data_IF_609996742637
#
_entry.id   IF_609996742637
#
_cell.length_a   1.000
_cell.length_b   1.000
_cell.length_c   1.000
_cell.angle_alpha   90.00
_cell.angle_beta   90.00
_cell.angle_gamma   90.00
#
_symmetry.space_group_name_H-M   'P 1'
#
loop_
_entity.id
_entity.type
_entity.pdbx_description
1 polymer ?
#
# COMPACT_ATOMS: atom_id res chain seq x y z
N UNK A 1 -32.50 17.77 -24.74
CA UNK A 1 -30.60 17.86 -24.32
C UNK A 1 -31.03 17.40 -22.81
N UNK A 2 -30.28 16.19 -22.02
CA UNK A 2 -30.08 16.32 -20.21
C UNK A 2 -28.61 16.63 -20.88
N UNK A 3 -28.34 17.57 -20.10
CA UNK A 3 -27.27 18.02 -19.49
C UNK A 3 -26.15 17.50 -18.54
N UNK A 4 -25.62 16.70 -19.31
CA UNK A 4 -24.87 15.77 -18.12
C UNK A 4 -23.93 16.31 -17.24
N UNK A 5 -24.37 16.63 -16.08
CA UNK A 5 -24.05 17.23 -14.65
C UNK A 5 -22.29 16.92 -14.79
N UNK A 6 -21.71 17.52 -14.72
CA UNK A 6 -19.92 17.75 -13.97
C UNK A 6 -19.80 16.61 -13.39
N UNK A 7 -18.96 15.89 -13.34
CA UNK A 7 -17.92 15.02 -12.94
C UNK A 7 -16.78 14.77 -12.10
N UNK A 8 -17.09 14.77 -11.04
CA UNK A 8 -16.19 15.30 -10.14
C UNK A 8 -14.97 13.81 -9.70
N UNK A 9 -13.49 13.95 -9.59
CA UNK A 9 -12.77 12.78 -8.66
C UNK A 9 -11.97 13.37 -7.33
N UNK A 10 -11.41 12.53 -6.67
CA UNK A 10 -10.28 13.23 -6.17
C UNK A 10 -8.96 13.31 -6.75
N UNK A 11 -8.59 14.42 -6.32
CA UNK A 11 -7.29 14.91 -6.43
C UNK A 11 -6.46 14.02 -6.13
N UNK A 12 -5.50 13.06 -6.75
CA UNK A 12 -5.34 12.37 -6.48
C UNK A 12 -3.54 12.23 -6.06
N UNK A 13 -2.78 13.33 -6.48
CA UNK A 13 -1.39 13.94 -6.17
C UNK A 13 -1.76 14.84 -5.12
N UNK A 14 -2.62 14.80 -4.13
CA UNK A 14 -2.77 15.70 -3.33
C UNK A 14 -2.66 14.78 -2.22
N UNK A 15 -3.71 13.53 -2.29
CA UNK A 15 -3.78 12.43 -0.97
C UNK A 15 -2.50 11.83 -0.91
N UNK A 16 -2.25 12.32 0.83
CA UNK A 16 -0.96 11.53 1.21
C UNK A 16 -1.44 10.39 1.88
N UNK A 17 -0.61 9.15 1.99
CA UNK A 17 -0.98 8.28 2.87
C UNK A 17 -1.42 8.10 4.61
N UNK A 18 -2.24 7.58 4.55
CA UNK A 18 -2.75 7.56 6.33
C UNK A 18 -4.52 9.12 6.13
N UNK A 19 -4.16 9.76 4.67
CA UNK A 19 -5.42 10.45 4.26
C UNK A 19 -6.88 9.36 4.79
N UNK A 20 -7.65 9.89 5.62
CA UNK A 20 -9.20 9.46 5.12
C UNK A 20 -9.93 9.86 4.13
N UNK A 21 -10.87 9.32 3.37
CA UNK A 21 -11.63 9.92 2.78
C UNK A 21 -12.70 9.59 2.88
N UNK A 22 -14.13 10.81 3.28
CA UNK A 22 -15.51 9.88 3.29
C UNK A 22 -16.53 10.49 2.43
N UNK A 23 -17.11 9.71 2.33
CA UNK A 23 -17.96 9.93 0.66
C UNK A 23 -19.73 9.18 1.58
N UNK A 24 -20.65 10.29 0.36
CA UNK A 24 -22.15 9.90 0.71
C UNK A 24 -22.28 10.52 -0.63
N UNK A 25 -22.90 9.05 -1.25
CA UNK A 25 -23.95 8.84 -2.32
C UNK A 25 -25.32 9.26 -2.45
N UNK A 26 -26.30 9.77 -3.22
CA UNK A 26 -27.08 9.58 -3.41
C UNK A 26 -28.06 8.25 -3.08
N UNK A 27 -27.52 7.47 -3.17
CA UNK A 27 -27.91 6.15 -3.14
C UNK A 27 -29.06 5.19 -1.79
N UNK A 28 -29.85 4.95 -2.12
CA UNK A 28 -30.82 4.51 -0.81
C UNK A 28 -30.09 3.84 -0.09
N UNK A 29 -29.04 3.27 0.23
CA UNK A 29 -28.07 2.56 1.29
C UNK A 29 -27.24 3.96 1.95
N UNK A 30 -26.80 4.61 1.53
CA UNK A 30 -26.02 5.87 1.89
C UNK A 30 -26.85 6.83 2.85
N UNK A 31 -28.42 7.03 2.01
CA UNK A 31 -29.06 8.02 2.25
C UNK A 31 -29.70 7.27 4.06
N UNK A 32 -29.96 6.29 3.84
CA UNK A 32 -30.08 5.65 5.26
C UNK A 32 -29.01 5.78 6.45
N UNK A 33 -27.78 5.13 5.84
CA UNK A 33 -26.40 5.29 6.94
C UNK A 33 -26.80 6.60 7.16
N UNK A 34 -26.52 7.96 6.36
CA UNK A 34 -26.74 9.27 6.64
C UNK A 34 -27.57 9.96 7.97
N UNK A 35 -29.20 9.17 7.36
CA UNK A 35 -29.98 9.70 8.60
C UNK A 35 -29.91 8.84 9.92
N UNK A 36 -29.13 7.89 9.56
CA UNK A 36 -29.46 7.31 11.21
C UNK A 36 -28.50 7.52 12.19
N UNK A 37 -26.85 7.73 11.48
CA UNK A 37 -25.68 8.42 11.85
C UNK A 37 -26.25 9.77 12.54
N UNK A 38 -27.30 10.54 11.87
CA UNK A 38 -27.72 11.85 11.72
C UNK A 38 -26.07 12.86 11.12
N UNK A 39 -25.72 12.31 9.93
CA UNK A 39 -24.65 12.94 9.37
C UNK A 39 -24.66 12.74 7.79
N UNK A 40 -23.35 13.17 7.64
CA UNK A 40 -23.23 14.07 5.80
C UNK A 40 -22.62 12.99 5.44
N UNK A 41 -22.03 11.88 5.95
CA UNK A 41 -21.50 10.53 5.18
C UNK A 41 -21.32 9.54 5.61
N UNK A 42 -21.18 8.69 4.90
CA UNK A 42 -22.03 7.42 4.74
C UNK A 42 -20.85 6.31 4.28
N UNK A 43 -19.65 6.65 3.87
CA UNK A 43 -18.45 5.43 3.85
C UNK A 43 -17.22 6.13 4.30
N UNK A 44 -16.52 5.65 4.46
CA UNK A 44 -14.80 5.89 4.77
C UNK A 44 -13.86 4.92 4.12
N UNK A 45 -12.74 5.18 3.49
CA UNK A 45 -11.65 4.84 3.08
C UNK A 45 -10.49 5.48 3.44
N UNK A 46 -9.12 4.83 3.39
CA UNK A 46 -8.08 5.35 3.68
C UNK A 46 -7.07 5.54 2.49
N UNK A 47 -6.34 6.01 2.61
CA UNK A 47 -5.07 5.98 1.63
C UNK A 47 -3.97 5.57 2.08
N UNK A 48 -3.24 4.20 1.22
CA UNK A 48 -2.23 3.35 1.82
C UNK A 48 -0.63 4.11 0.73
N UNK A 49 -1.08 4.05 -0.16
CA UNK A 49 -0.38 5.09 -0.95
C UNK A 49 -0.90 5.97 -2.03
N UNK A 50 -0.20 6.77 -2.67
CA UNK A 50 -0.50 7.63 -3.84
C UNK A 50 -1.48 6.91 -5.06
N UNK A 51 -2.97 7.45 -4.97
CA UNK A 51 -3.64 6.60 -5.87
C UNK A 51 -4.46 5.41 -5.50
N UNK A 52 -4.24 5.05 -4.14
CA UNK A 52 -3.87 3.97 -3.40
C UNK A 52 -4.90 4.00 -2.20
N UNK A 53 -6.54 3.56 -2.31
CA UNK A 53 -7.11 3.54 -0.89
C UNK A 53 -7.87 2.17 -0.84
N UNK A 54 -7.81 2.12 0.90
CA UNK A 54 -8.55 0.57 1.01
C UNK A 54 -9.62 0.93 1.82
N UNK A 55 -10.66 0.05 1.86
CA UNK A 55 -12.20 0.17 2.23
C UNK A 55 -12.35 -1.00 2.61
N UNK A 56 -13.69 -1.12 3.07
CA UNK A 56 -14.62 -2.40 3.38
C UNK A 56 -16.42 -2.15 2.96
N UNK A 57 -16.05 -3.43 1.72
CA UNK A 57 -17.60 -2.95 1.52
C UNK A 57 -18.19 -4.31 1.32
N UNK A 58 -19.48 -4.79 0.83
CA UNK A 58 -20.12 -5.83 0.60
C UNK A 58 -19.15 -7.05 -0.12
N UNK A 59 -18.35 -6.47 -0.96
CA UNK A 59 -17.05 -7.27 -1.65
C UNK A 59 -16.22 -7.91 -0.57
N UNK A 60 -16.41 -6.78 1.08
CA UNK A 60 -14.96 -7.60 1.61
C UNK A 60 -13.96 -6.20 1.73
N UNK A 61 -13.08 -6.59 2.94
CA UNK A 61 -11.84 -5.42 2.69
C UNK A 61 -11.11 -5.37 1.18
N UNK A 62 -11.30 -4.30 0.31
CA UNK A 62 -10.12 -4.42 -0.72
C UNK A 62 -9.39 -3.14 -0.89
N UNK A 63 -8.35 -3.19 -1.90
CA UNK A 63 -7.40 -1.73 -2.45
C UNK A 63 -8.32 -1.44 -4.05
N UNK A 64 -8.12 -0.18 -3.76
CA UNK A 64 -8.97 0.67 -4.79
C UNK A 64 -7.98 1.69 -5.21
N UNK A 65 -8.22 2.08 -6.85
CA UNK A 65 -7.60 3.18 -7.18
C UNK A 65 -8.54 4.18 -6.96
N UNK A 66 -8.33 5.25 -6.30
CA UNK A 66 -9.20 6.53 -6.15
C UNK A 66 -9.49 7.26 -7.30
N UNK A 67 -8.36 7.05 -8.47
CA UNK A 67 -8.57 8.16 -9.35
C UNK A 67 -9.65 7.47 -10.34
N UNK A 68 -10.01 6.14 -10.70
CA UNK A 68 -11.36 5.52 -10.93
C UNK A 68 -12.47 6.19 -10.40
N UNK A 69 -12.89 6.64 -8.86
CA UNK A 69 -13.97 6.90 -8.33
C UNK A 69 -13.86 8.51 -8.80
N UNK A 70 -15.31 8.28 -9.37
CA UNK A 70 -15.83 9.36 -10.05
C UNK A 70 -17.37 9.65 -9.07
N UNK A 71 -17.51 11.20 -8.71
CA UNK A 71 -18.26 11.45 -7.50
C UNK A 71 -19.33 12.96 -8.72
N UNK A 72 -20.33 12.68 -8.46
CA UNK A 72 -21.64 13.38 -8.97
C UNK A 72 -21.27 14.83 -8.08
N UNK A 73 -21.76 16.14 -8.72
CA UNK A 73 -21.68 17.16 -7.64
C UNK A 73 -22.93 17.26 -6.37
N UNK A 74 -23.45 16.62 -6.23
CA UNK A 74 -24.55 16.69 -5.32
C UNK A 74 -23.70 15.40 -4.71
N UNK A 75 -22.84 14.57 -4.76
CA UNK A 75 -22.42 13.68 -3.64
C UNK A 75 -21.42 14.39 -2.70
N UNK A 76 -21.38 14.21 -1.80
CA UNK A 76 -20.56 14.81 -0.72
C UNK A 76 -19.21 13.78 -0.38
N UNK A 77 -17.83 14.53 -0.45
CA UNK A 77 -16.13 14.30 -0.69
C UNK A 77 -16.09 15.41 0.37
N UNK A 78 -14.85 14.15 1.70
CA UNK A 78 -14.84 15.04 2.34
C UNK A 78 -13.31 14.10 2.63
N UNK A 79 -12.28 14.76 2.30
CA UNK A 79 -10.75 14.56 3.16
C UNK A 79 -10.72 14.63 4.58
N UNK A 80 -9.73 13.77 5.35
CA UNK A 80 -9.43 13.96 6.51
C UNK A 80 -8.06 13.66 6.46
N UNK A 81 -7.08 14.11 7.32
CA UNK A 81 -5.89 13.93 7.87
C UNK A 81 -5.59 14.37 9.39
N UNK A 82 -4.64 14.03 9.51
CA UNK A 82 -4.45 13.77 11.35
C UNK A 82 -3.71 14.90 11.42
N UNK A 83 -4.65 15.87 12.61
CA UNK A 83 -3.88 17.21 13.26
C UNK A 83 -2.48 16.95 13.45
N UNK A 84 -2.23 16.05 14.05
CA UNK A 84 -0.69 16.01 14.48
C UNK A 84 0.37 14.76 13.72
N UNK A 85 0.85 15.07 12.64
CA UNK A 85 1.66 13.67 12.06
C UNK A 85 2.35 13.04 12.77
N UNK A 86 2.02 11.83 12.52
CA UNK A 86 2.63 10.17 13.10
C UNK A 86 4.18 10.30 12.34
N UNK A 87 4.63 9.51 13.33
CA UNK A 87 6.17 9.44 12.82
C UNK A 87 5.90 8.13 12.16
N UNK A 88 7.27 8.57 11.39
CA UNK A 88 6.96 7.19 9.78
C UNK A 88 6.57 5.85 10.26
N UNK A 89 7.06 5.23 11.27
CA UNK A 89 7.08 4.29 12.22
C UNK A 89 5.41 3.95 12.61
N UNK A 90 4.72 4.73 13.10
CA UNK A 90 3.60 4.93 13.59
C UNK A 90 2.42 4.94 12.16
N UNK A 91 2.79 5.70 11.35
CA UNK A 91 2.40 5.83 10.09
C UNK A 91 2.57 4.60 9.15
N UNK A 92 3.86 3.88 9.19
CA UNK A 92 3.68 2.68 8.50
C UNK A 92 2.87 1.32 9.28
N UNK A 93 3.02 1.55 10.64
CA UNK A 93 1.89 0.56 10.88
C UNK A 93 0.40 0.33 11.12
N UNK A 94 -0.04 1.88 10.77
CA UNK A 94 -1.60 2.41 10.42
C UNK A 94 -1.67 1.50 8.58
N UNK A 95 -0.72 1.79 8.21
CA UNK A 95 -1.18 1.11 6.44
C UNK A 95 -0.74 0.40 6.71
N UNK A 96 -0.09 -0.65 7.07
CA UNK A 96 0.65 -2.20 7.06
C UNK A 96 -0.97 -2.75 8.14
N UNK A 97 -1.86 -2.46 8.82
CA UNK A 97 -2.63 -2.93 9.26
C UNK A 97 -4.16 -2.78 8.36
N UNK A 98 -4.32 -1.88 7.45
CA UNK A 98 -4.81 -1.70 6.61
C UNK A 98 -4.69 -2.55 5.15
N UNK A 99 -3.53 -2.62 5.30
CA UNK A 99 -3.00 -3.80 4.00
C UNK A 99 -3.38 -5.40 4.23
N UNK A 100 -3.09 -5.74 5.94
CA UNK A 100 -3.57 -7.23 6.15
C UNK A 100 -4.90 -7.55 6.27
N UNK A 101 -5.60 -6.36 6.16
CA UNK A 101 -7.21 -6.89 6.39
C UNK A 101 -7.71 -7.32 5.05
N UNK A 102 -7.18 -6.46 4.07
CA UNK A 102 -7.55 -7.13 2.43
C UNK A 102 -7.89 -8.71 2.56
N UNK A 103 -9.35 -9.17 1.99
CA UNK A 103 -9.72 -10.28 1.64
C UNK A 103 -10.54 -10.31 3.49
N UNK A 104 -10.74 -9.71 4.30
CA UNK A 104 -11.69 -9.98 5.52
C UNK A 104 -12.94 -9.59 5.17
N UNK A 105 -14.02 -9.88 5.45
CA UNK A 105 -15.44 -10.06 4.81
C UNK A 105 -15.70 -8.65 5.39
N UNK A 106 -17.09 -8.43 5.03
CA UNK A 106 -17.73 -7.32 5.84
C UNK A 106 -18.72 -7.57 6.36
N UNK A 107 -19.49 -7.32 7.26
CA UNK A 107 -19.90 -7.48 8.62
C UNK A 107 -21.41 -6.39 8.29
N UNK A 108 -22.41 -6.97 7.57
CA UNK A 108 -23.76 -5.89 7.73
C UNK A 108 -24.62 -5.40 8.94
N UNK A 109 -24.46 -6.77 9.99
CA UNK A 109 -24.96 -7.08 11.13
C UNK A 109 -24.40 -5.46 12.31
N UNK A 110 -22.72 -5.86 12.02
CA UNK A 110 -22.36 -5.01 13.06
C UNK A 110 -22.18 -3.54 12.35
N UNK A 111 -21.91 -3.38 11.34
CA UNK A 111 -22.41 -2.18 10.51
C UNK A 111 -23.17 -1.63 10.80
N UNK A 112 -25.04 -1.99 10.97
CA UNK A 112 -25.87 -1.57 11.54
C UNK A 112 -25.91 -1.49 12.82
N UNK A 113 -25.83 -2.16 13.58
CA UNK A 113 -24.85 -1.79 15.03
C UNK A 113 -24.46 -0.94 15.60
N UNK A 114 -23.32 -0.41 14.82
CA UNK A 114 -22.60 0.84 15.26
C UNK A 114 -23.44 2.31 14.95
N UNK A 115 -24.44 2.29 14.39
CA UNK A 115 -25.51 3.01 13.98
C UNK A 115 -26.47 3.25 15.01
N UNK A 116 -27.56 1.80 14.70
CA UNK A 116 -28.67 1.66 15.78
C UNK A 116 -28.25 1.14 17.30
N UNK A 117 -27.36 1.32 17.32
CA UNK A 117 -26.67 0.72 19.35
C UNK A 117 -27.09 -0.71 19.76
N UNK A 118 -27.48 -1.08 20.72
CA UNK A 118 -27.59 -2.32 21.23
C UNK A 118 -26.55 -3.46 21.30
N UNK A 119 -26.41 -4.50 21.19
CA UNK A 119 -25.56 -5.63 21.27
C UNK A 119 -24.44 -5.89 20.34
N UNK A 120 -23.00 -5.29 20.94
CA UNK A 120 -21.63 -4.84 19.92
C UNK A 120 -20.82 -5.95 20.04
N UNK A 121 -20.83 -7.15 19.50
CA UNK A 121 -20.23 -8.25 18.97
C UNK A 121 -19.07 -7.83 18.41
N UNK A 122 -17.52 -8.16 18.54
CA UNK A 122 -16.29 -8.03 18.11
C UNK A 122 -15.94 -9.15 17.54
N UNK A 123 -16.28 -9.41 15.83
CA UNK A 123 -16.04 -10.04 15.36
C UNK A 123 -14.89 -9.71 14.46
N UNK A 124 -13.84 -10.11 14.00
CA UNK A 124 -12.86 -10.18 13.15
C UNK A 124 -13.52 -9.25 11.44
N UNK A 125 -14.91 -9.77 11.22
CA UNK A 125 -14.85 -8.68 10.14
C UNK A 125 -14.90 -7.34 10.37
N UNK A 126 -15.26 -6.53 9.05
CA UNK A 126 -14.79 -5.64 8.82
C UNK A 126 -16.27 -4.86 8.30
N UNK A 127 -16.18 -3.44 8.80
CA UNK A 127 -16.83 -1.98 8.21
C UNK A 127 -16.32 -1.20 7.78
N UNK A 128 -16.46 -0.06 7.07
CA UNK A 128 -15.58 0.90 6.16
C UNK A 128 -14.96 1.73 7.59
N UNK A 129 -16.16 1.94 8.44
CA UNK A 129 -15.44 3.13 9.45
C UNK A 129 -14.98 2.23 10.75
N UNK A 130 -15.15 0.44 10.57
CA UNK A 130 -14.33 -0.18 11.95
C UNK A 130 -12.89 0.07 10.89
N UNK A 131 -12.51 -0.60 9.86
CA UNK A 131 -11.32 -0.46 9.28
C UNK A 131 -10.67 0.60 9.63
N UNK A 132 -10.89 1.38 9.24
CA UNK A 132 -10.22 2.98 9.34
C UNK A 132 -9.77 3.45 10.73
N UNK A 133 -10.73 2.57 11.49
CA UNK A 133 -10.76 3.13 12.89
C UNK A 133 -9.63 2.20 13.66
N UNK A 134 -9.43 1.15 13.46
CA UNK A 134 -8.79 -0.31 14.02
C UNK A 134 -7.20 0.15 13.18
N UNK A 135 -7.43 0.82 12.03
CA UNK A 135 -6.08 0.93 11.59
C UNK A 135 -5.05 1.79 12.26
N UNK A 136 -5.64 3.06 12.69
CA UNK A 136 -5.26 3.78 13.74
C UNK A 136 -5.03 3.41 15.07
N UNK A 137 -5.98 2.71 15.35
CA UNK A 137 -5.85 2.31 17.21
C UNK A 137 -4.66 1.62 16.94
N UNK A 138 -4.52 0.53 15.60
CA UNK A 138 -3.20 -0.46 15.68
C UNK A 138 -1.83 0.01 15.96
N UNK A 139 -1.78 1.67 15.57
CA UNK A 139 -0.78 2.47 15.59
C UNK A 139 -0.45 3.34 17.20
N UNK A 140 -1.67 2.79 18.00
CA UNK A 140 -1.85 3.77 19.05
C UNK A 140 -2.56 4.95 19.24
N UNK A 141 -3.03 5.31 17.37
CA UNK A 141 -4.09 6.64 18.15
C UNK A 141 -5.74 5.73 17.90
N UNK A 142 -6.40 6.48 18.80
CA UNK A 142 -7.62 6.10 19.09
C UNK A 142 -8.91 7.90 18.72
N UNK A 143 -8.88 7.44 16.97
CA UNK A 143 -9.87 8.79 15.89
C UNK A 143 -11.08 9.07 16.88
N UNK A 144 -11.82 7.56 17.50
CA UNK A 144 -12.75 7.69 18.50
C UNK A 144 -12.88 6.47 19.60
N UNK A 145 -13.68 6.84 19.90
CA UNK A 145 -14.06 6.45 21.57
C UNK A 145 -13.77 4.48 21.41
N UNK A 146 -14.48 4.21 20.44
CA UNK A 146 -14.52 2.54 20.48
C UNK A 146 -14.22 2.27 19.08
N UNK A 147 -13.23 1.62 18.79
CA UNK A 147 -12.58 1.54 17.20
C UNK A 147 -13.31 0.14 16.82
N UNK A 148 -13.84 -0.42 17.37
CA UNK A 148 -14.79 -1.52 16.93
C UNK A 148 -15.79 -0.89 16.50
N UNK A 149 -16.52 0.02 16.87
CA UNK A 149 -17.98 0.81 16.87
C UNK A 149 -18.37 1.77 16.72
N UNK A 150 -17.80 2.71 15.53
CA UNK A 150 -18.00 4.09 15.11
C UNK A 150 -18.44 4.26 13.39
N UNK A 151 -18.94 5.26 13.50
CA UNK A 151 -19.98 5.88 12.52
C UNK A 151 -19.01 6.45 11.65
N UNK A 152 -18.56 7.00 9.83
CA UNK A 152 -17.94 7.44 9.22
C UNK A 152 -18.26 8.78 9.66
N UNK A 153 -19.64 9.49 10.43
CA UNK A 153 -19.53 10.90 10.71
C UNK A 153 -19.08 11.32 12.29
N UNK A 154 -18.86 9.77 12.39
CA UNK A 154 -17.84 9.76 14.25
C UNK A 154 -16.41 10.16 13.43
N UNK A 155 -15.97 9.58 12.54
CA UNK A 155 -14.70 10.18 12.31
C UNK A 155 -15.04 11.49 11.84
N UNK A 156 -15.34 11.83 10.91
CA UNK A 156 -15.81 13.22 10.88
C UNK A 156 -15.54 14.23 11.57
N UNK A 157 -16.22 13.95 13.01
CA UNK A 157 -16.46 14.38 14.35
C UNK A 157 -15.34 14.73 15.50
N UNK A 158 -13.85 13.65 14.53
CA UNK A 158 -12.97 13.36 15.66
C UNK A 158 -12.44 14.56 15.38
N UNK A 159 -11.66 14.88 17.04
CA UNK A 159 -11.07 16.54 17.32
C UNK A 159 -9.49 16.17 16.52
N UNK A 160 -9.20 15.24 16.15
CA UNK A 160 -7.89 14.60 16.18
C UNK A 160 -7.60 15.17 14.45
N UNK A 161 -8.82 14.76 14.39
CA UNK A 161 -9.10 15.09 12.40
C UNK A 161 -9.17 16.37 12.24
N UNK A 162 -8.56 16.95 10.90
CA UNK A 162 -8.41 18.25 9.74
C UNK A 162 -9.34 18.19 8.41
N UNK A 163 -10.16 18.77 7.76
CA UNK A 163 -10.51 18.35 6.71
C UNK A 163 -9.74 19.33 5.80
N UNK A 164 -9.65 18.47 4.93
CA UNK A 164 -8.14 19.32 3.97
C UNK A 164 -9.17 19.85 2.93
N UNK A 165 -9.17 20.98 2.35
CA UNK A 165 -9.97 21.93 1.65
C UNK A 165 -9.70 21.39 -0.16
N UNK A 166 -10.11 21.71 -1.14
CA UNK A 166 -9.80 22.04 -2.63
C UNK A 166 -9.48 20.01 -3.03
N UNK A 167 -9.79 18.96 -2.29
CA UNK A 167 -9.35 18.22 -2.27
C UNK A 167 -10.27 17.51 -3.77
N UNK A 168 -11.58 18.12 -4.40
CA UNK A 168 -11.88 17.82 -5.87
C UNK A 168 -11.72 18.33 -6.98
N UNK A 169 -11.66 17.64 -8.33
CA UNK A 169 -11.23 18.50 -9.33
C UNK A 169 -11.99 18.13 -10.14
N UNK A 170 -12.67 18.96 -11.24
CA UNK A 170 -13.87 18.45 -12.14
C UNK A 170 -13.08 17.31 -13.59
N UNK A 171 -13.58 16.37 -13.67
CA UNK A 171 -13.12 15.78 -14.96
C UNK A 171 -14.00 15.80 -16.13
N UNK A 172 -12.78 15.98 -17.13
CA UNK A 172 -13.74 16.50 -18.74
C UNK A 172 -14.29 15.28 -19.52
N UNK A 173 -15.03 15.05 -19.69
CA UNK A 173 -16.09 14.38 -20.43
C UNK A 173 -15.17 13.52 -21.79
N UNK A 174 -13.73 13.81 -22.53
CA UNK A 174 -12.86 13.31 -22.85
C UNK A 174 -12.23 12.22 -21.89
N UNK A 175 -11.56 12.45 -20.93
CA UNK A 175 -11.01 11.94 -19.88
C UNK A 175 -11.96 10.64 -19.31
N UNK A 176 -13.33 11.05 -19.16
CA UNK A 176 -13.96 10.06 -18.56
C UNK A 176 -14.27 8.68 -19.68
N UNK A 177 -14.54 9.17 -20.86
CA UNK A 177 -14.74 8.17 -21.94
C UNK A 177 -13.22 7.29 -21.83
N UNK A 178 -11.99 8.15 -22.23
CA UNK A 178 -10.74 7.07 -22.17
C UNK A 178 -10.63 6.37 -21.05
N UNK A 179 -10.75 6.91 -19.43
CA UNK A 179 -10.56 6.01 -18.88
C UNK A 179 -11.54 4.87 -18.38
N UNK A 180 -12.84 5.27 -18.63
CA UNK A 180 -14.15 4.04 -19.82
C UNK A 180 -13.44 2.94 -20.15
N UNK A 181 -12.61 3.27 -21.16
CA UNK A 181 -12.55 2.43 -22.38
C UNK A 181 -10.87 1.44 -21.66
N UNK A 182 -10.41 1.88 -20.79
CA UNK A 182 -9.12 1.43 -20.34
C UNK A 182 -9.91 0.10 -19.88
N UNK A 183 -8.86 -0.36 -20.07
CA UNK A 183 -8.98 -2.36 -18.66
C UNK A 183 -9.33 -1.62 -17.36
N UNK A 184 -9.62 -2.49 -16.59
CA UNK A 184 -10.16 -2.14 -15.11
C UNK A 184 -9.60 -3.19 -14.44
N UNK A 185 -8.44 -3.91 -14.52
CA UNK A 185 -7.82 -5.64 -13.51
C UNK A 185 -8.11 -5.18 -11.84
N UNK A 186 -8.63 -4.24 -11.31
CA UNK A 186 -9.26 -4.37 -10.04
C UNK A 186 -10.25 -5.17 -9.58
N UNK A 187 -10.96 -4.95 -10.96
CA UNK A 187 -12.59 -6.11 -10.79
C UNK A 187 -12.18 -7.19 -10.67
N UNK A 188 -11.22 -7.87 -11.30
CA UNK A 188 -10.35 -9.42 -12.13
C UNK A 188 -9.51 -9.62 -10.50
N UNK A 189 -8.72 -8.73 -10.02
CA UNK A 189 -8.28 -8.77 -8.89
C UNK A 189 -8.92 -9.08 -7.48
N UNK A 190 -10.14 -8.58 -7.14
CA UNK A 190 -11.25 -8.65 -6.46
C UNK A 190 -11.86 -10.13 -6.14
N UNK A 191 -12.27 -10.13 -7.43
CA UNK A 191 -13.09 -11.90 -7.92
C UNK A 191 -11.95 -12.86 -7.79
N UNK A 192 -10.80 -12.89 -8.23
CA UNK A 192 -9.78 -13.61 -8.23
C UNK A 192 -9.67 -13.96 -6.47
N UNK A 193 -9.13 -12.77 -5.76
CA UNK A 193 -8.54 -12.81 -4.31
C UNK A 193 -10.05 -12.93 -3.61
N UNK A 194 -11.29 -13.01 -3.75
CA UNK A 194 -12.60 -14.16 -3.39
C UNK A 194 -12.31 -15.11 -3.57
N UNK A 195 -12.61 -15.69 -4.71
CA UNK A 195 -12.43 -17.27 -5.46
C UNK A 195 -11.18 -17.66 -4.32
N UNK A 196 -9.86 -17.40 -4.04
CA UNK A 196 -9.15 -17.75 -3.33
C UNK A 196 -9.96 -17.98 -1.93
N UNK A 197 -9.98 -17.08 -1.05
CA UNK A 197 -10.56 -16.85 0.09
C UNK A 197 -11.52 -17.85 0.23
N UNK A 198 -12.66 -18.21 -0.65
CA UNK A 198 -13.89 -18.82 -0.44
C UNK A 198 -13.52 -20.65 -0.58
N UNK A 199 -12.88 -20.88 -1.13
CA UNK A 199 -11.68 -22.37 -1.45
C UNK A 199 -11.39 -22.48 0.18
N UNK A 200 -10.28 -21.53 0.50
CA UNK A 200 -9.89 -21.82 1.84
C UNK A 200 -11.24 -21.52 3.08
N UNK A 201 -12.12 -20.80 3.01
CA UNK A 201 -13.50 -20.91 4.02
C UNK A 201 -14.30 -22.18 4.30
N UNK A 202 -14.59 -22.70 2.76
CA UNK A 202 -15.43 -23.77 3.02
C UNK A 202 -14.44 -24.60 3.97
N UNK A 203 -13.35 -24.90 3.98
CA UNK A 203 -12.57 -25.86 4.99
C UNK A 203 -12.40 -25.34 6.64
N UNK A 204 -12.09 -23.60 6.46
CA UNK A 204 -12.00 -23.11 8.02
C UNK A 204 -12.62 -22.04 7.96
N UNK A 205 -14.05 -21.89 8.12
CA UNK A 205 -15.04 -20.52 8.12
C UNK A 205 -14.05 -19.50 8.89
N UNK A 206 -13.12 -19.64 9.99
CA UNK A 206 -12.71 -18.37 10.57
C UNK A 206 -11.24 -18.11 9.53
N UNK A 207 -11.05 -18.57 8.54
CA UNK A 207 -10.55 -17.52 7.42
C UNK A 207 -11.35 -15.99 7.07
N UNK A 208 -10.59 -15.03 7.80
CA UNK A 208 -10.94 -13.71 7.10
C UNK A 208 -10.15 -13.13 6.48
N UNK A 209 -8.72 -13.31 6.20
CA UNK A 209 -7.65 -12.91 5.18
C UNK A 209 -7.06 -13.50 5.01
N UNK A 210 -5.96 -12.84 3.75
CA UNK A 210 -4.36 -13.80 3.65
C UNK A 210 -3.74 -14.12 4.32
N UNK A 211 -3.20 -13.17 5.43
CA UNK A 211 -2.37 -13.98 6.63
C UNK A 211 -3.55 -15.42 7.56
N UNK A 212 -4.71 -14.87 7.45
CA UNK A 212 -5.01 -16.53 7.89
C UNK A 212 -4.81 -17.78 6.97
N UNK A 213 -5.38 -17.32 5.71
CA UNK A 213 -4.80 -18.49 4.45
C UNK A 213 -3.32 -19.33 4.63
N UNK A 214 -2.18 -18.11 4.75
CA UNK A 214 -0.89 -18.59 4.84
C UNK A 214 -0.78 -19.24 5.96
N UNK A 215 -1.64 -18.90 6.73
CA UNK A 215 -1.44 -19.89 8.53
C UNK A 215 -2.10 -21.30 8.25
N UNK A 216 -2.87 -21.24 7.92
CA UNK A 216 -3.59 -22.45 7.31
C UNK A 216 -3.40 -23.19 6.43
N UNK A 217 -2.44 -22.77 4.79
CA UNK A 217 -1.79 -23.32 4.63
C UNK A 217 -0.54 -24.34 4.80
N UNK A 218 0.19 -23.47 5.83
CA UNK A 218 1.04 -24.01 6.46
C UNK A 218 0.65 -25.25 7.35
N UNK A 219 0.25 -25.00 8.36
CA UNK A 219 -1.19 -25.98 9.07
C UNK A 219 -1.39 -26.93 8.52
N UNK A 220 -2.01 -26.86 6.89
CA UNK A 220 -3.17 -28.47 6.57
C UNK A 220 -1.93 -28.23 5.41
N UNK A 221 -0.91 -29.34 5.12
CA UNK A 221 -1.13 -29.73 3.97
C UNK A 221 -1.77 -30.63 3.43
N UNK A 222 -2.64 -31.09 3.79
CA UNK A 222 -3.43 -32.05 2.98
C UNK A 222 -4.45 -30.92 2.18
N UNK A 223 -4.23 -29.66 2.20
CA UNK A 223 -4.98 -29.04 1.77
C UNK A 223 -4.40 -27.32 0.39
N UNK A 224 -2.79 -27.90 0.57
CA UNK A 224 -1.98 -27.18 -0.37
C UNK A 224 -1.56 -27.49 -1.74
N UNK A 225 -2.18 -28.33 -2.24
CA UNK A 225 -2.35 -28.62 -3.48
C UNK A 225 -3.58 -27.59 -4.05
N UNK A 226 -4.71 -28.67 -3.34
CA UNK A 226 -6.37 -27.66 -3.82
C UNK A 226 -5.66 -26.12 -3.56
N UNK A 227 -5.00 -25.29 -2.70
CA UNK A 227 -5.05 -24.08 -2.57
C UNK A 227 -4.24 -23.38 -3.64
N UNK A 228 -3.02 -24.17 -4.10
CA UNK A 228 -2.03 -23.75 -5.01
C UNK A 228 -2.62 -24.47 -6.38
N UNK A 229 -3.37 -25.00 -6.59
CA UNK A 229 -4.42 -25.26 -7.99
C UNK A 229 -5.14 -24.11 -7.84
N UNK A 230 -6.10 -23.23 -7.08
CA UNK A 230 -7.00 -22.35 -7.38
C UNK A 230 -6.16 -20.78 -7.88
N UNK A 231 -4.94 -20.69 -6.74
CA UNK A 231 -4.23 -19.54 -7.34
C UNK A 231 -3.85 -19.45 -8.88
N UNK A 232 -3.42 -20.96 -10.14
CA UNK A 232 -3.61 -20.71 -10.86
C UNK A 232 -4.22 -20.83 -11.60
N UNK A 233 -5.49 -21.14 -11.40
CA UNK A 233 -6.68 -21.59 -12.29
C UNK A 233 -7.37 -20.12 -12.20
N UNK A 234 -7.34 -19.11 -11.17
CA UNK A 234 -7.92 -17.87 -11.23
C UNK A 234 -7.12 -16.82 -11.71
N UNK A 235 -6.06 -17.13 -12.45
CA UNK A 235 -5.26 -16.00 -12.85
C UNK A 235 -4.19 -15.12 -12.26
N UNK A 236 -4.68 -15.01 -10.73
CA UNK A 236 -4.28 -14.00 -9.81
C UNK A 236 -2.85 -13.73 -9.97
N UNK A 237 -1.86 -15.05 -9.94
CA UNK A 237 -0.04 -15.17 -10.49
C UNK A 237 0.27 -14.18 -11.45
N UNK A 238 -0.69 -14.19 -12.43
CA UNK A 238 -0.27 -13.62 -13.80
C UNK A 238 -0.93 -11.98 -13.58
N UNK A 239 -1.48 -11.51 -12.52
CA UNK A 239 -2.29 -9.91 -13.01
C UNK A 239 -1.13 -8.78 -13.06
N UNK A 240 -0.13 -9.29 -12.95
CA UNK A 240 1.04 -8.05 -12.62
C UNK A 240 1.27 -8.15 -14.80
N UNK A 241 1.39 -8.73 -15.26
CA UNK A 241 1.58 -9.07 -17.20
C UNK A 241 0.38 -8.31 -17.38
N UNK A 242 -0.39 -7.76 -16.98
CA UNK A 242 -1.38 -7.25 -17.52
C UNK A 242 -1.08 -5.44 -17.41
N UNK A 243 -0.75 -4.93 -16.17
CA UNK A 243 -0.40 -3.70 -15.45
C UNK A 243 0.65 -3.54 -16.66
N UNK A 244 1.91 -4.66 -16.83
CA UNK A 244 3.10 -4.23 -17.60
C UNK A 244 2.66 -4.33 -19.55
N UNK A 245 1.38 -5.12 -19.63
CA UNK A 245 1.25 -4.70 -20.82
C UNK A 245 0.28 -3.92 -21.11
N UNK A 246 -0.31 -3.01 -20.09
CA UNK A 246 -1.03 -1.55 -20.41
C UNK A 246 -0.24 -0.38 -19.87
N UNK A 247 0.60 -0.55 -19.18
CA UNK A 247 1.65 0.57 -18.91
C UNK A 247 2.85 0.23 -19.41
N UNK A 248 3.59 -0.04 -20.47
CA UNK A 248 4.91 -0.35 -20.23
C UNK A 248 6.13 0.90 -20.13
N UNK A 249 5.43 1.99 -20.06
CA UNK A 249 6.19 3.39 -20.17
C UNK A 249 6.54 3.42 -18.28
N UNK A 250 5.69 2.48 -17.49
CA UNK A 250 5.88 2.38 -15.94
C UNK A 250 7.56 1.73 -15.71
N UNK A 251 7.72 0.82 -17.01
CA UNK A 251 9.08 -0.33 -16.71
C UNK A 251 10.07 -0.24 -17.57
N UNK A 252 9.80 0.83 -18.62
CA UNK A 252 10.74 1.55 -19.58
C UNK A 252 10.84 2.83 -20.20
N UNK A 253 12.51 3.25 -20.01
CA UNK A 253 11.88 4.50 -19.32
C UNK A 253 12.29 5.22 -21.28
N UNK A 254 12.58 4.54 -22.55
CA UNK A 254 12.29 5.34 -23.71
C UNK A 254 10.77 5.08 -24.35
N UNK A 255 9.87 3.96 -23.58
CA UNK A 255 8.53 3.84 -23.57
C UNK A 255 8.03 5.13 -23.04
N UNK A 256 8.53 5.75 -21.70
CA UNK A 256 8.09 6.48 -21.06
C UNK A 256 8.76 7.38 -21.60
N UNK A 257 9.81 8.15 -22.57
CA UNK A 257 10.12 9.28 -23.07
C UNK A 257 9.10 9.24 -24.89
N UNK A 258 8.48 8.05 -24.71
CA UNK A 258 7.61 7.95 -26.23
C UNK A 258 6.31 8.41 -25.88
N UNK A 259 5.76 7.94 -24.49
CA UNK A 259 4.53 8.31 -24.01
C UNK A 259 4.51 10.16 -23.65
N UNK A 260 5.79 10.40 -23.59
CA UNK A 260 5.57 11.73 -22.65
C UNK A 260 5.09 12.62 -24.13
N UNK A 261 4.22 13.96 -24.05
CA UNK A 261 3.26 14.56 -24.82
C UNK A 261 4.69 15.78 -25.73
N UNK A 262 5.38 15.97 -24.51
CA UNK A 262 6.51 17.48 -24.43
C UNK A 262 7.35 17.22 -23.27
N UNK A 263 8.46 17.57 -23.07
CA UNK A 263 9.17 17.84 -21.85
C UNK A 263 8.70 18.37 -20.70
N UNK A 264 7.41 18.95 -21.35
CA UNK A 264 6.60 19.67 -20.30
C UNK A 264 5.48 18.99 -19.72
N UNK A 265 5.52 17.46 -19.88
CA UNK A 265 3.72 16.71 -19.39
C UNK A 265 3.79 16.79 -18.29
N UNK A 266 3.11 18.06 -17.51
CA UNK A 266 2.87 18.08 -15.99
C UNK A 266 2.21 17.15 -15.44
N UNK A 267 1.58 16.34 -15.97
CA UNK A 267 0.62 14.81 -15.55
C UNK A 267 1.84 13.58 -14.90
N UNK A 268 2.74 13.64 -16.25
CA UNK A 268 4.06 12.70 -16.45
C UNK A 268 4.46 12.86 -14.83
N UNK A 269 5.18 14.47 -14.76
CA UNK A 269 6.24 14.99 -13.96
C UNK A 269 5.58 14.78 -12.44
N UNK A 270 4.28 15.08 -11.82
CA UNK A 270 3.43 14.56 -10.91
C UNK A 270 3.72 12.63 -10.55
N UNK A 271 3.41 12.13 -11.77
CA UNK A 271 3.19 10.53 -11.38
C UNK A 271 4.85 10.45 -10.98
N UNK A 272 5.78 11.12 -11.82
CA UNK A 272 7.58 10.56 -11.56
C UNK A 272 7.76 10.48 -10.09
N UNK A 273 7.42 12.44 -9.67
CA UNK A 273 7.15 12.81 -8.01
C UNK A 273 6.61 11.90 -7.53
N UNK A 274 5.51 12.26 -7.18
CA UNK A 274 5.04 10.87 -6.49
C UNK A 274 5.28 9.59 -6.26
N UNK A 275 5.99 8.88 -7.50
CA UNK A 275 6.64 7.69 -7.30
C UNK A 275 7.69 7.92 -6.59
N UNK A 276 8.84 8.80 -6.83
CA UNK A 276 9.48 9.05 -5.86
C UNK A 276 9.85 9.51 -4.49
N UNK A 277 8.54 9.87 -4.46
CA UNK A 277 8.18 10.54 -2.48
C UNK A 277 8.01 8.89 -2.01
N UNK A 278 7.47 8.27 -2.30
CA UNK A 278 7.35 6.46 -1.84
C UNK A 278 8.41 5.70 -2.21
N UNK A 279 9.26 6.44 -2.40
CA UNK A 279 10.67 5.39 -3.21
C UNK A 279 11.39 4.23 -2.39
N UNK A 280 10.90 3.97 -1.68
CA UNK A 280 11.41 2.85 -0.62
C UNK A 280 10.12 2.25 0.24
N UNK A 281 9.22 3.15 0.70
CA UNK A 281 8.29 2.61 1.53
C UNK A 281 6.58 2.57 0.65
N UNK A 282 7.20 3.14 -0.84
CA UNK A 282 5.54 2.42 -1.36
C UNK A 282 5.59 0.89 -1.89
N UNK A 283 6.88 0.54 -1.85
CA UNK A 283 7.13 -0.87 -2.57
C UNK A 283 7.27 -1.84 -1.57
N UNK A 284 8.15 -1.37 -0.13
CA UNK A 284 7.91 -2.36 0.38
C UNK A 284 7.72 -3.60 1.54
N UNK A 285 6.04 -3.27 0.60
CA UNK A 285 5.03 -4.63 1.28
C UNK A 285 5.46 -6.06 0.19
N UNK A 286 6.10 -5.77 -0.52
CA UNK A 286 6.20 -6.74 -1.57
C UNK A 286 7.54 -7.58 -1.58
N UNK A 287 8.65 -6.75 -0.57
CA UNK A 287 9.68 -7.30 -0.19
C UNK A 287 9.69 -7.81 0.83
N UNK A 288 8.66 -7.64 2.16
CA UNK A 288 8.04 -8.00 2.81
C UNK A 288 7.29 -9.24 3.02
N UNK A 289 6.64 -9.43 1.97
CA UNK A 289 5.90 -10.26 1.61
C UNK A 289 6.93 -11.66 0.95
N UNK A 290 7.69 -11.25 -0.38
CA UNK A 290 8.80 -12.18 -0.46
C UNK A 290 9.93 -12.96 0.74
N UNK A 291 9.62 -12.15 1.90
CA UNK A 291 10.93 -12.74 3.00
C UNK A 291 10.25 -13.22 3.99
N UNK A 292 8.54 -13.31 4.19
CA UNK A 292 7.88 -13.69 4.91
C UNK A 292 7.43 -15.43 4.00
N UNK A 293 6.98 -15.15 3.55
CA UNK A 293 7.20 -16.55 2.01
C UNK A 293 8.61 -17.48 1.83
N UNK A 294 9.40 -16.68 1.29
CA UNK A 294 10.80 -17.43 1.51
C UNK A 294 11.24 -18.11 2.77
N UNK A 295 10.84 -17.36 4.19
CA UNK A 295 11.24 -18.13 5.16
C UNK A 295 10.31 -19.26 5.69
N UNK A 296 8.75 -19.01 5.28
CA UNK A 296 7.69 -20.13 5.09
C UNK A 296 8.53 -21.43 4.14
N UNK A 297 8.43 -20.83 3.08
CA UNK A 297 9.27 -22.24 2.06
C UNK A 297 10.49 -22.79 2.74
N UNK A 298 11.15 -22.12 3.41
CA UNK A 298 12.11 -22.73 4.29
C UNK A 298 11.68 -23.89 5.30
N UNK A 299 10.86 -23.49 6.17
CA UNK A 299 10.14 -24.24 6.83
C UNK A 299 9.50 -25.62 6.37
N UNK A 300 8.70 -25.33 5.52
CA UNK A 300 7.31 -26.25 5.03
C UNK A 300 7.68 -26.51 3.97
N UNK A 301 8.09 -25.92 3.10
CA UNK A 301 7.97 -26.46 1.63
C UNK A 301 6.74 -26.46 0.57
N UNK A 302 5.89 -25.92 1.00
CA UNK A 302 4.50 -25.93 0.46
C UNK A 302 4.70 -25.31 -1.35
N UNK A 303 3.66 -25.97 -1.64
CA UNK A 303 3.22 -25.81 -3.37
C UNK A 303 2.76 -24.05 -3.47
N UNK A 304 1.77 -23.90 -2.63
CA UNK A 304 1.36 -22.36 -2.77
C UNK A 304 2.16 -21.60 -2.32
N UNK A 305 3.38 -21.88 -1.53
CA UNK A 305 4.60 -20.93 -0.94
C UNK A 305 5.16 -20.78 -1.82
N UNK A 306 5.52 -21.66 -2.69
CA UNK A 306 6.47 -21.29 -4.12
C UNK A 306 5.86 -20.71 -5.17
N UNK A 307 4.46 -20.85 -5.46
CA UNK A 307 3.87 -19.72 -6.12
C UNK A 307 4.10 -18.21 -5.78
N UNK A 308 4.08 -17.93 -4.54
CA UNK A 308 3.56 -16.80 -3.97
C UNK A 308 5.08 -16.12 -3.82
N UNK A 309 6.01 -17.16 -3.52
CA UNK A 309 7.79 -16.13 -3.58
C UNK A 309 7.96 -15.98 -4.79
N UNK A 310 8.19 -16.87 -6.07
CA UNK A 310 7.90 -16.88 -7.74
C UNK A 310 7.28 -15.18 -8.00
N UNK A 311 5.77 -15.24 -7.35
CA UNK A 311 4.80 -14.21 -8.01
C UNK A 311 5.63 -12.51 -6.79
N UNK A 312 5.89 -12.64 -5.83
CA UNK A 312 6.71 -11.56 -4.65
C UNK A 312 7.54 -11.38 -5.51
N UNK A 313 8.96 -12.52 -5.73
CA UNK A 313 10.30 -12.10 -6.33
C UNK A 313 9.67 -10.90 -8.23
N UNK A 314 8.75 -11.76 -8.45
CA UNK A 314 8.71 -10.67 -9.69
C UNK A 314 8.35 -9.50 -9.34
N UNK A 315 6.93 -9.42 -8.94
CA UNK A 315 6.44 -7.73 -8.29
C UNK A 315 7.64 -6.63 -7.49
N UNK A 316 8.45 -7.72 -6.84
CA UNK A 316 9.35 -6.55 -6.26
C UNK A 316 10.53 -6.29 -7.15
N UNK A 317 10.81 -6.90 -8.21
CA UNK A 317 11.95 -6.70 -9.54
C UNK A 317 10.89 -5.72 -10.27
N UNK A 318 9.24 -5.54 -10.73
CA UNK A 318 9.03 -4.43 -11.29
C UNK A 318 8.48 -2.99 -10.63
N UNK A 319 8.33 -3.54 -9.12
CA UNK A 319 8.67 -2.60 -8.65
C UNK A 319 9.73 -1.43 -8.58
N UNK A 320 10.90 -1.89 -8.70
CA UNK A 320 11.93 -1.38 -8.06
C UNK A 320 12.38 -0.70 -9.98
N UNK A 321 11.66 -1.26 -10.99
CA UNK A 321 11.97 -1.11 -12.27
C UNK A 321 10.99 0.30 -12.50
N UNK A 322 9.59 0.17 -11.84
CA UNK A 322 8.96 1.33 -12.04
C UNK A 322 9.68 2.70 -11.29
N UNK A 323 10.08 2.54 -10.24
CA UNK A 323 10.94 3.57 -9.68
C UNK A 323 12.21 4.44 -9.87
N UNK A 324 12.67 2.85 -10.49
CA UNK A 324 14.30 3.72 -11.33
C UNK A 324 13.73 4.39 -12.43
N UNK A 325 13.29 3.83 -13.13
CA UNK A 325 12.51 4.88 -14.59
C UNK A 325 11.93 5.87 -14.30
N UNK A 326 10.93 6.10 -13.22
CA UNK A 326 10.65 7.57 -12.51
C UNK A 326 11.50 8.05 -12.18
N UNK A 327 12.74 7.86 -10.88
CA UNK A 327 13.27 8.71 -11.34
C UNK A 327 14.45 9.00 -12.16
N UNK A 328 14.90 8.43 -13.03
CA UNK A 328 15.84 7.99 -14.18
C UNK A 328 15.24 9.65 -14.95
N UNK A 329 13.46 9.71 -15.52
CA UNK A 329 12.83 10.39 -16.36
C UNK A 329 13.13 11.77 -16.03
N UNK A 330 13.06 11.47 -14.08
CA UNK A 330 12.89 13.27 -13.82
C UNK A 330 14.18 13.54 -13.43
N UNK A 331 15.33 12.78 -13.31
CA UNK A 331 16.92 13.24 -13.59
C UNK A 331 17.30 14.00 -15.28
N UNK A 332 16.68 13.54 -16.11
CA UNK A 332 16.61 13.75 -17.10
C UNK A 332 15.75 15.23 -17.73
N UNK A 333 14.60 15.28 -17.22
CA UNK A 333 13.52 16.79 -17.32
C UNK A 333 14.10 17.81 -16.12
N UNK A 334 13.77 17.37 -15.27
CA UNK A 334 13.66 17.71 -13.96
C UNK A 334 14.36 17.72 -12.49
N UNK A 335 15.65 17.82 -12.75
CA UNK A 335 16.75 17.31 -11.58
C UNK A 335 16.67 17.54 -10.68
N UNK A 336 15.74 19.19 -10.40
CA UNK A 336 15.39 19.32 -8.95
C UNK A 336 14.36 18.84 -8.48
N UNK A 337 13.39 18.26 -8.92
CA UNK A 337 12.04 17.53 -8.70
C UNK A 337 13.00 16.39 -7.99
N UNK A 338 13.88 15.61 -8.80
CA UNK A 338 14.66 14.78 -8.35
C UNK A 338 14.99 14.66 -7.09
N UNK A 339 16.03 15.60 -7.20
CA UNK A 339 16.67 15.37 -5.53
C UNK A 339 16.07 16.03 -4.79
N UNK A 340 15.25 16.77 -4.58
CA UNK A 340 14.04 17.47 -3.51
C UNK A 340 13.37 16.35 -2.98
N UNK A 341 12.79 15.45 -4.09
CA UNK A 341 11.20 14.69 -3.45
C UNK A 341 11.98 12.97 -3.68
N UNK A 342 13.08 12.34 -4.21
CA UNK A 342 14.01 11.43 -3.94
C UNK A 342 13.65 11.26 -2.24
N UNK A 343 12.79 9.91 -1.80
CA UNK A 343 12.90 9.86 -0.63
C UNK A 343 14.58 8.93 0.10
N UNK A 344 14.63 9.26 0.87
CA UNK A 344 16.14 8.61 1.52
C UNK A 344 15.67 8.16 2.85
N UNK A 345 15.74 7.04 3.03
CA UNK A 345 16.10 6.49 4.48
C UNK A 345 17.32 6.42 5.45
N UNK A 346 18.02 7.09 6.07
CA UNK A 346 18.64 6.57 7.02
C UNK A 346 18.90 5.93 7.65
N UNK A 347 20.33 4.90 7.20
CA UNK A 347 20.66 4.10 8.03
C UNK A 347 20.65 3.95 9.70
N UNK A 348 20.32 2.75 10.42
CA UNK A 348 19.82 2.68 11.46
C UNK A 348 18.98 3.97 12.09
N UNK A 349 18.60 4.59 11.40
CA UNK A 349 17.05 5.31 11.90
C UNK A 349 15.65 4.13 11.96
N UNK A 350 15.07 4.75 13.17
CA UNK A 350 13.56 4.12 13.47
C UNK A 350 12.71 3.48 12.09
N UNK A 351 12.99 4.30 11.40
CA UNK A 351 11.64 3.88 10.10
C UNK A 351 13.23 2.98 9.29
N UNK A 352 14.54 3.14 9.14
CA UNK A 352 15.32 1.97 8.67
C UNK A 352 14.99 0.60 9.56
N UNK A 353 15.30 0.39 10.87
CA UNK A 353 15.24 -0.69 11.32
C UNK A 353 13.51 -1.29 11.38
N UNK A 354 12.54 -0.51 11.64
CA UNK A 354 11.17 -1.12 10.91
C UNK A 354 11.17 -1.64 9.82
N UNK A 355 11.74 -1.27 8.75
CA UNK A 355 11.63 -1.94 7.49
C UNK A 355 12.71 -3.31 7.84
N UNK A 356 13.86 -3.29 7.87
CA UNK A 356 15.34 -4.19 7.67
C UNK A 356 14.71 -5.40 8.87
N UNK A 357 13.98 -5.35 10.24
CA UNK A 357 13.47 -6.37 11.01
C UNK A 357 12.74 -7.23 9.80
N UNK A 358 12.21 -6.71 9.16
CA UNK A 358 10.98 -7.28 8.14
C UNK A 358 11.55 -8.01 6.96
N UNK A 359 12.51 -7.31 6.42
CA UNK A 359 13.03 -7.87 4.98
C UNK A 359 14.42 -8.54 5.09
N UNK A 360 15.48 -7.82 6.20
CA UNK A 360 16.98 -8.79 6.38
C UNK A 360 16.72 -8.68 7.75
N UNK A 361 16.20 -9.23 8.97
CA UNK A 361 16.95 -9.35 10.01
C UNK A 361 17.67 -9.48 10.53
N UNK A 362 18.63 -10.61 10.25
CA UNK A 362 20.41 -10.93 10.20
C UNK A 362 20.80 -9.47 10.69
N UNK A 363 20.80 -8.92 9.22
CA UNK A 363 21.51 -6.86 9.14
C UNK A 363 21.44 -5.98 9.96
N UNK A 364 19.85 -6.35 10.49
CA UNK A 364 18.76 -5.44 11.75
C UNK A 364 19.90 -6.13 12.70
N UNK A 365 19.53 -7.26 13.43
CA UNK A 365 21.11 -7.75 14.41
C UNK A 365 22.09 -7.59 14.40
N UNK A 366 22.48 -7.72 13.60
CA UNK A 366 24.20 -7.09 13.52
C UNK A 366 24.49 -5.71 13.85
N UNK A 367 23.61 -4.74 12.93
CA UNK A 367 23.80 -3.39 12.83
C UNK A 367 23.48 -3.24 14.37
N UNK A 368 22.40 -3.52 14.60
CA UNK A 368 22.37 -3.28 16.62
C UNK A 368 23.50 -3.60 17.31
N UNK A 369 23.96 -4.91 17.33
CA UNK A 369 25.27 -5.21 18.13
C UNK A 369 26.47 -4.16 17.82
N UNK A 370 26.76 -3.62 16.59
CA UNK A 370 27.62 -2.66 16.55
C UNK A 370 27.67 -1.01 17.09
N UNK A 371 26.51 -0.69 17.09
CA UNK A 371 25.92 0.05 17.49
C UNK A 371 25.95 -0.11 18.55
N UNK A 372 25.53 -1.18 19.63
CA UNK A 372 25.57 -1.39 21.09
C UNK A 372 27.53 -1.29 21.65
N UNK A 373 28.07 -1.91 20.65
CA UNK A 373 29.52 -1.84 20.92
C UNK A 373 30.06 -0.72 20.72
N UNK A 374 30.12 -0.22 19.84
CA UNK A 374 31.05 1.19 19.53
C UNK A 374 30.12 2.70 20.61
N UNK A 375 29.01 2.25 20.69
CA UNK A 375 28.34 3.33 21.10
C UNK A 375 27.62 4.47 20.54
N UNK A 376 27.59 4.30 19.45
CA UNK A 376 27.60 5.34 18.34
C UNK A 376 26.47 4.51 17.36
N UNK A 377 25.24 5.52 16.04
CA UNK A 377 24.57 5.27 14.82
C UNK A 377 25.53 5.22 13.94
N UNK A 378 26.46 5.86 13.99
CA UNK A 378 27.37 6.19 12.91
C UNK A 378 28.62 5.29 12.77
N UNK A 379 28.26 4.07 12.57
CA UNK A 379 29.33 2.75 12.46
C UNK A 379 28.48 2.04 11.42
N UNK A 380 29.61 1.54 10.53
CA UNK A 380 29.47 0.35 9.19
C UNK A 380 28.08 -0.85 9.98
N UNK A 381 27.14 -0.81 9.11
CA UNK A 381 26.58 -1.89 9.40
C UNK A 381 26.77 -3.42 9.67
N UNK A 382 27.82 -3.28 9.06
CA UNK A 382 28.80 -4.98 9.05
C UNK A 382 29.07 -4.97 10.10
N UNK A 383 30.50 -4.27 10.26
CA UNK A 383 31.23 -4.39 11.15
C UNK A 383 31.90 -3.52 12.09
N UNK A 384 31.03 -2.61 12.07
CA UNK A 384 31.51 -1.34 13.21
C UNK A 384 32.58 0.20 12.43
N UNK A 385 32.91 -0.54 11.85
CA UNK A 385 33.89 0.66 11.26
C UNK A 385 33.62 1.71 10.92
N UNK A 386 34.25 2.71 10.78
CA UNK A 386 33.83 4.23 10.38
C UNK A 386 33.07 4.53 8.99
N UNK A 387 31.86 4.89 8.48
CA UNK A 387 31.23 4.27 7.48
C UNK A 387 30.70 5.47 6.11
N UNK A 388 30.71 4.90 5.36
CA UNK A 388 29.60 6.18 4.87
C UNK A 388 27.93 5.53 4.25
N UNK A 389 27.23 6.54 3.47
CA UNK A 389 26.02 5.93 3.27
C UNK A 389 25.71 5.47 2.22
N UNK A 390 25.03 4.50 1.62
CA UNK A 390 24.95 3.93 0.44
C UNK A 390 23.22 3.92 0.31
N UNK A 391 23.27 3.68 -1.11
CA UNK A 391 21.63 3.45 -1.74
C UNK A 391 22.01 1.96 -2.93
N UNK A 392 21.50 1.11 -2.43
CA UNK A 392 21.66 0.02 -3.19
C UNK A 392 20.40 -0.28 -4.44
N UNK A 393 21.51 0.06 -5.76
CA UNK A 393 20.57 0.53 -7.04
C UNK A 393 19.86 -0.91 -7.56
N UNK A 394 20.37 -2.24 -7.30
CA UNK A 394 19.75 -3.55 -7.82
C UNK A 394 19.70 -4.53 -6.65
N UNK A 395 18.67 -3.69 -5.69
CA UNK A 395 18.09 -3.96 -4.03
C UNK A 395 17.08 -5.23 -4.54
N UNK A 396 16.57 -5.15 -5.91
CA UNK A 396 15.65 -6.36 -6.39
C UNK A 396 16.19 -7.52 -6.13
N UNK A 397 17.26 -7.27 -6.47
CA UNK A 397 18.42 -8.94 -7.02
C UNK A 397 19.09 -9.42 -5.67
N UNK A 398 19.45 -8.23 -5.33
CA UNK A 398 20.65 -8.16 -4.17
C UNK A 398 20.11 -8.36 -2.70
N UNK A 399 19.04 -7.58 -2.31
CA UNK A 399 18.57 -7.04 -1.16
C UNK A 399 17.06 -6.43 -1.11
N UNK A 400 15.94 -7.27 -1.50
CA UNK A 400 15.13 -7.26 -1.62
C UNK A 400 14.38 -6.25 -0.13
N UNK A 401 14.22 -4.95 -0.85
CA UNK A 401 13.25 -4.39 0.00
C UNK A 401 14.30 -3.39 1.14
N UNK A 402 15.63 -3.77 1.38
CA UNK A 402 16.54 -3.01 1.65
C UNK A 402 16.61 -0.80 1.36
N UNK A 403 16.46 -0.26 2.04
CA UNK A 403 16.26 0.89 1.32
C UNK A 403 17.92 1.51 1.28
N UNK A 404 18.89 1.76 2.09
CA UNK A 404 20.00 1.76 2.19
C UNK A 404 20.91 1.06 3.54
N UNK A 405 22.41 1.63 3.18
CA UNK A 405 23.33 0.66 3.97
C UNK A 405 24.38 1.66 4.25
N UNK A 406 24.47 1.52 5.45
CA UNK A 406 25.94 2.24 6.12
C UNK A 406 27.07 1.33 6.14
N UNK A 407 27.70 2.00 5.51
CA UNK A 407 29.26 0.63 5.16
C UNK A 407 30.74 1.63 5.28
N UNK A 408 31.81 0.90 5.72
CA UNK A 408 32.81 1.22 5.59
C UNK A 408 33.59 1.07 4.18
N UNK A 409 34.89 1.57 3.90
CA UNK A 409 35.96 1.24 2.57
C UNK A 409 35.68 -0.51 2.28
N UNK A 410 35.83 -1.14 3.42
CA UNK A 410 36.18 -2.81 2.95
C UNK A 410 34.94 -3.20 2.74
N UNK A 411 33.80 -2.55 3.53
CA UNK A 411 32.80 -3.51 3.20
C UNK A 411 32.05 -3.26 2.02
N UNK A 412 32.46 -2.38 1.08
CA UNK A 412 32.13 -1.87 0.50
C UNK A 412 32.85 -2.67 -0.80
N UNK A 413 34.25 -2.84 -1.02
CA UNK A 413 34.55 -3.40 -1.75
C UNK A 413 34.34 -5.46 -1.83
N UNK A 414 34.23 -5.40 -0.72
CA UNK A 414 33.35 -7.19 -0.36
C UNK A 414 32.12 -7.33 -1.04
N UNK A 415 31.21 -6.17 -0.60
CA UNK A 415 29.80 -6.29 -1.03
C UNK A 415 29.57 -6.24 -3.10
N UNK A 416 30.27 -4.98 -3.04
CA UNK A 416 30.88 -4.78 -4.98
C UNK A 416 31.51 -6.34 -5.23
N UNK A 417 32.45 -6.60 -4.61
CA UNK A 417 32.75 -7.72 -5.31
C UNK A 417 31.61 -9.07 -5.32
N UNK A 418 30.37 -9.11 -4.47
CA UNK A 418 29.61 -9.76 -4.20
C UNK A 418 28.39 -9.72 -5.49
N UNK A 419 28.33 -8.47 -6.24
CA UNK A 419 27.26 -8.46 -7.19
C UNK A 419 26.93 -6.59 -6.77
N UNK A 420 26.73 -6.34 -5.92
CA UNK A 420 25.96 -5.50 -5.41
C UNK A 420 26.29 -3.90 -6.14
N UNK A 421 25.54 -2.98 -6.41
CA UNK A 421 25.73 -1.92 -7.21
C UNK A 421 25.72 -1.11 -6.05
N UNK A 422 26.21 -0.35 -5.23
CA UNK A 422 26.17 0.61 -4.17
C UNK A 422 26.40 2.30 -5.17
N UNK A 423 25.44 3.68 -4.77
CA UNK A 423 25.90 4.58 -4.75
C UNK A 423 26.30 5.45 -3.76
N UNK A 424 26.14 6.11 -3.20
CA UNK A 424 26.28 6.90 -2.27
C UNK A 424 24.75 7.99 -1.90
N UNK A 425 24.29 8.07 -1.20
CA UNK A 425 22.78 8.46 -0.52
C UNK A 425 22.27 9.83 -0.80
N UNK A 426 23.76 10.29 -0.69
CA UNK A 426 24.06 12.15 -0.46
C UNK A 426 24.29 12.71 -1.90
N UNK A 427 24.65 12.29 -2.75
CA UNK A 427 25.24 12.42 -3.83
C UNK A 427 24.23 12.24 -5.37
#
# INVERSE_FOLDING_TARGET
METTQPVRRIAAERLLPGDIVLTASSGKMSAVIRRASKGEVSHAMICVQHGSIIDSTDDGVQAHNIQRETYKVDDHVVVLRLREPLDPVQLQSVLNYARSEVGTRYSKVEAARSVLGGSKPRTRQLFCSRLVSRAYAAAGVNLVSDPDYCTPEALRRSALLIEIPEMTEIVSEAELAAWAARPNPLADMRAMQNEILDVARRRDPAIENFEDLDAFVQANPQWDEEIAHVYRASGYLDLWRADYAINPWHYDLDEMEASARSGDDEGLRLYCVSTIQEFHTGGVRFAVNLAHYERAMQANGRRTTAQLVTLYSQLVRNDQLRRDVALAWLWRHHPADAATHLQRIEPHSPLWFSIIDRVEPRLGAIARANIQQEGSVDVCSSCGDPPQDYRLVNSAEAMPGVPSLRLCSDCIVIRRGSGEILVPLHD
#
